data_IF_456458055837
#
_entry.id   IF_456458055837
#
_cell.length_a   1.000
_cell.length_b   1.000
_cell.length_c   1.000
_cell.angle_alpha   90.00
_cell.angle_beta   90.00
_cell.angle_gamma   90.00
#
_symmetry.space_group_name_H-M   'P 1'
#
loop_
_entity.id
_entity.type
_entity.pdbx_description
1 polymer ?
#
# COMPACT_ATOMS: atom_id res chain seq x y z
N UNK A 1 3.00 -8.11 1.87
CA UNK A 1 1.96 -7.48 2.69
C UNK A 1 0.56 -7.34 2.09
N UNK A 2 -0.70 -7.72 2.45
CA UNK A 2 -2.10 -7.46 1.97
C UNK A 2 -2.30 -6.60 2.61
N UNK A 3 -3.74 -6.24 1.94
CA UNK A 3 -4.70 -5.10 2.00
C UNK A 3 -5.27 -5.17 3.51
N UNK A 4 -5.39 -6.28 4.01
CA UNK A 4 -6.36 -6.54 5.07
C UNK A 4 -5.31 -6.35 6.28
N UNK A 5 -4.45 -6.19 6.20
CA UNK A 5 -2.84 -6.04 7.44
C UNK A 5 -3.04 -4.58 7.16
N UNK A 6 -3.43 -3.92 6.50
CA UNK A 6 -3.15 -2.07 6.38
C UNK A 6 -4.43 -1.73 7.36
N UNK A 7 -3.80 -0.40 8.17
CA UNK A 7 -4.72 0.62 8.80
C UNK A 7 -5.10 2.04 8.14
N UNK A 8 -6.26 2.46 7.91
CA UNK A 8 -6.16 3.83 7.56
C UNK A 8 -5.32 4.55 8.61
N UNK A 9 -4.64 5.40 7.77
CA UNK A 9 -3.48 6.30 8.21
C UNK A 9 -2.34 5.97 7.89
N UNK A 10 -1.90 4.52 7.53
CA UNK A 10 -0.56 4.38 7.60
C UNK A 10 -0.07 5.05 6.15
N UNK A 11 1.27 5.55 6.14
CA UNK A 11 1.99 5.88 4.94
C UNK A 11 2.62 4.24 4.11
N UNK A 12 2.28 4.03 3.05
CA UNK A 12 2.52 2.84 2.19
C UNK A 12 3.07 3.14 1.11
N UNK A 13 4.49 2.41 0.55
CA UNK A 13 5.23 1.55 -0.36
C UNK A 13 4.19 0.85 -1.30
N UNK A 14 4.17 1.04 -2.21
CA UNK A 14 3.77 -0.14 -3.44
C UNK A 14 4.31 0.01 -4.81
N UNK A 15 4.34 -0.99 -5.59
CA UNK A 15 4.71 -1.21 -6.80
C UNK A 15 3.54 -2.05 -7.77
N UNK A 16 3.25 -1.82 -8.84
CA UNK A 16 2.48 -1.98 -10.04
C UNK A 16 3.01 -3.34 -10.22
N UNK A 17 2.15 -4.54 -10.29
CA UNK A 17 2.20 -5.42 -10.77
C UNK A 17 3.02 -5.40 -12.16
N UNK A 18 4.47 -6.31 -12.15
CA UNK A 18 5.52 -6.00 -14.24
C UNK A 18 6.20 -4.39 -13.85
N UNK A 19 5.87 -3.49 -13.14
CA UNK A 19 6.70 -2.22 -12.92
C UNK A 19 7.91 -2.59 -11.55
N UNK A 20 8.73 -1.59 -11.58
CA UNK A 20 9.86 -1.23 -10.83
C UNK A 20 10.10 -0.16 -10.23
N UNK A 21 9.08 1.17 -10.26
CA UNK A 21 9.07 2.38 -10.05
C UNK A 21 8.06 2.35 -8.53
N UNK A 22 8.61 2.24 -7.54
CA UNK A 22 7.52 2.71 -6.03
C UNK A 22 6.92 3.97 -5.96
N UNK A 23 5.75 3.87 -5.64
CA UNK A 23 5.01 5.27 -5.72
C UNK A 23 4.54 5.11 -3.65
N UNK A 24 4.09 6.01 -3.49
CA UNK A 24 4.05 6.40 -1.62
C UNK A 24 3.22 7.13 -1.56
N UNK A 25 1.98 7.12 -0.62
CA UNK A 25 0.94 7.63 -0.11
C UNK A 25 0.41 7.48 1.23
N UNK A 26 -0.65 7.71 1.68
CA UNK A 26 -1.50 7.63 2.76
C UNK A 26 -2.64 6.56 2.98
N UNK A 27 -2.88 5.52 3.64
CA UNK A 27 -4.34 4.74 3.44
C UNK A 27 -5.48 5.73 3.59
N UNK A 28 -6.73 5.94 3.08
CA UNK A 28 -7.41 7.17 3.52
C UNK A 28 -8.80 6.21 3.58
N UNK A 29 -9.06 5.11 2.68
CA UNK A 29 -9.98 4.33 3.49
C UNK A 29 -9.56 2.76 2.82
N UNK A 30 -10.47 1.97 3.64
CA UNK A 30 -10.02 0.51 3.37
C UNK A 30 -11.32 -0.19 2.81
N UNK A 31 -11.47 -0.64 1.69
CA UNK A 31 -12.89 -1.39 1.22
C UNK A 31 -12.53 -2.56 0.99
N UNK A 32 -13.46 -3.36 1.79
CA UNK A 32 -13.99 -5.01 1.69
C UNK A 32 -14.77 -5.47 1.25
N UNK A 33 -14.72 -5.25 -0.44
CA UNK A 33 -16.16 -6.61 -0.88
C UNK A 33 -15.70 -7.63 -0.83
N UNK A 34 -16.79 -8.21 -0.52
CA UNK A 34 -16.81 -10.43 -0.45
C UNK A 34 -15.60 -10.88 -1.49
N UNK A 35 -14.12 -10.23 -0.55
CA UNK A 35 -12.99 -11.24 -1.68
C UNK A 35 -12.00 -10.64 -1.78
N UNK A 36 -12.49 -9.51 -2.21
CA UNK A 36 -11.32 -9.06 -3.07
C UNK A 36 -11.15 -7.29 -2.08
N UNK A 37 -9.94 -7.37 -1.07
CA UNK A 37 -9.78 -5.84 -0.50
C UNK A 37 -9.13 -5.13 -1.35
N UNK A 38 -9.47 -4.14 -1.09
CA UNK A 38 -8.56 -2.53 -1.65
C UNK A 38 -8.36 -1.60 -0.76
N UNK A 39 -7.44 -0.95 -0.81
CA UNK A 39 -7.04 0.59 -0.17
C UNK A 39 -7.31 1.30 -1.32
N UNK A 40 -7.76 2.57 -0.75
CA UNK A 40 -7.60 3.84 -1.46
C UNK A 40 -6.67 4.85 -0.51
N UNK A 41 -5.04 5.33 -1.55
CA UNK A 41 -4.07 6.03 -0.84
C UNK A 41 -3.84 7.00 -1.86
N UNK A 42 -3.70 8.17 -0.48
CA UNK A 42 -3.76 9.49 -0.87
C UNK A 42 -2.51 9.98 -0.91
N UNK A 43 -1.96 10.25 -2.65
CA UNK A 43 -0.24 10.57 -2.93
C UNK A 43 -0.53 12.24 -3.48
N UNK A 44 -0.67 13.04 -2.02
CA UNK A 44 -0.78 14.65 -2.31
C UNK A 44 -2.13 14.96 -3.01
N UNK A 45 -1.96 15.96 -3.97
CA UNK A 45 -3.42 15.89 -4.69
C UNK A 45 -4.48 14.53 -5.34
N UNK A 46 -3.77 13.56 -5.62
CA UNK A 46 -4.32 12.27 -6.26
C UNK A 46 -4.31 11.01 -4.98
N UNK A 47 -5.57 10.64 -5.99
CA UNK A 47 -6.06 9.11 -4.84
C UNK A 47 -5.82 8.31 -5.52
N UNK A 48 -5.59 6.66 -5.24
CA UNK A 48 -5.12 5.40 -6.09
C UNK A 48 -6.08 4.39 -5.32
N UNK A 49 -6.38 3.71 -6.62
CA UNK A 49 -6.58 2.33 -5.75
C UNK A 49 -5.53 1.32 -5.52
N UNK A 50 -5.79 1.00 -5.03
CA UNK A 50 -4.63 -0.72 -4.95
C UNK A 50 -4.80 -1.88 -4.12
N UNK A 51 -4.78 -2.55 -4.66
CA UNK A 51 -5.19 -3.92 -4.18
C UNK A 51 -4.25 -5.01 -3.85
N UNK A 52 -4.55 -6.61 -3.61
CA UNK A 52 -3.46 -7.40 -3.16
C UNK A 52 -2.79 -7.68 -4.02
N UNK A 53 -2.86 -7.33 -5.40
CA UNK A 53 -1.63 -7.52 -6.31
C UNK A 53 -0.05 -6.19 -6.34
N UNK A 54 -0.48 -5.64 -5.77
CA UNK A 54 0.53 -5.14 -5.85
C UNK A 54 1.42 -5.19 -4.47
N UNK A 55 2.62 -5.18 -4.95
CA UNK A 55 4.01 -5.33 -3.83
C UNK A 55 3.59 -4.15 -2.54
N UNK A 56 3.13 -4.21 -2.06
CA UNK A 56 3.16 -3.24 -0.62
C UNK A 56 3.90 -3.75 0.23
N UNK A 57 4.53 -2.37 1.31
CA UNK A 57 5.48 -2.19 2.41
C UNK A 57 4.68 -0.96 2.70
N UNK A 58 4.81 -0.99 4.04
CA UNK A 58 4.12 -0.01 5.04
C UNK A 58 5.65 1.11 5.36
N UNK A 59 5.39 1.86 4.92
CA UNK A 59 7.03 3.12 5.64
C UNK A 59 6.19 3.50 7.06
N UNK A 60 7.38 4.22 8.08
CA UNK A 60 7.31 5.04 8.88
C UNK A 60 8.39 6.55 8.07
N UNK A 61 8.22 7.17 8.17
CA UNK A 61 8.79 8.55 7.58
C UNK A 61 10.19 8.47 8.30
N UNK A 62 11.08 7.82 8.38
CA UNK A 62 12.02 7.74 8.93
C UNK A 62 12.29 6.52 9.46
N UNK A 63 11.02 5.65 9.62
CA UNK A 63 11.46 3.99 9.79
C UNK A 63 10.95 3.12 8.88
N UNK A 64 11.25 3.05 7.81
CA UNK A 64 10.63 1.68 6.67
C UNK A 64 11.41 0.45 7.74
N UNK A 65 10.58 -0.02 8.72
CA UNK A 65 10.37 -1.71 9.28
C UNK A 65 10.63 -2.72 8.08
N UNK A 66 11.34 -2.69 7.28
CA UNK A 66 11.53 -4.12 6.29
C UNK A 66 12.03 -4.94 7.05
N UNK A 67 10.32 -5.80 7.01
CA UNK A 67 10.53 -7.21 7.75
C UNK A 67 10.05 -8.86 6.34
N UNK A 68 10.61 -7.64 5.09
CA UNK A 68 10.99 -8.74 3.79
C UNK A 68 12.39 -8.87 3.20
N UNK A 69 12.90 -10.14 3.80
CA UNK A 69 14.23 -10.74 3.27
C UNK A 69 13.89 -10.52 1.62
N UNK A 70 14.52 -9.75 0.54
CA UNK A 70 14.83 -9.71 -0.46
C UNK A 70 15.46 -11.08 -0.53
N UNK A 71 15.31 -12.23 -1.60
CA UNK A 71 15.97 -12.86 -2.24
C UNK A 71 15.99 -12.92 -3.90
#
# INVERSE_FOLDING_TARGET
MKIRDLDIGYTVWFIKPGKTLSEYGTVKELIYNDGEPQAVVEMGEYTKVIDDTYDIAIGDEGNAKYTGRFK
#
